data_IF_448471415787
#
_entry.id   IF_448471415787
#
_cell.length_a   1.000
_cell.length_b   1.000
_cell.length_c   1.000
_cell.angle_alpha   90.00
_cell.angle_beta   90.00
_cell.angle_gamma   90.00
#
_symmetry.space_group_name_H-M   'P 1'
#
loop_
_entity.id
_entity.type
_entity.pdbx_description
1 polymer ?
#
# COMPACT_ATOMS: atom_id res chain seq x y z
N UNK A 1 -10.27 -4.54 -10.38
CA UNK A 1 -11.15 -3.79 -11.49
C UNK A 1 -12.40 -2.99 -11.67
N UNK A 2 -12.88 -3.56 -10.39
CA UNK A 2 -14.53 -2.53 -10.26
C UNK A 2 -14.47 -1.25 -10.28
N UNK A 3 -13.07 -0.56 -9.48
CA UNK A 3 -12.37 0.49 -8.44
C UNK A 3 -11.62 1.30 -9.64
N UNK A 4 -11.36 0.65 -10.93
CA UNK A 4 -10.71 1.70 -11.91
C UNK A 4 -11.17 2.53 -12.60
N UNK A 5 -12.62 1.75 -13.26
CA UNK A 5 -13.34 3.15 -13.74
C UNK A 5 -13.82 4.05 -13.35
N UNK A 6 -14.02 3.78 -12.02
CA UNK A 6 -14.87 4.86 -10.78
C UNK A 6 -14.01 5.78 -11.17
N UNK A 7 -12.67 5.42 -10.51
CA UNK A 7 -11.32 6.84 -10.41
C UNK A 7 -11.59 7.19 -12.10
N UNK A 8 -11.07 6.55 -12.91
CA UNK A 8 -10.89 7.20 -14.12
C UNK A 8 -12.30 8.22 -14.21
N UNK A 9 -13.41 8.13 -14.19
CA UNK A 9 -14.44 9.00 -14.47
C UNK A 9 -14.15 9.93 -13.42
N UNK A 10 -13.68 9.97 -12.45
CA UNK A 10 -13.61 11.39 -11.40
C UNK A 10 -12.24 11.95 -11.65
N UNK A 11 -11.45 11.30 -12.70
CA UNK A 11 -9.96 12.15 -13.25
C UNK A 11 -11.01 12.85 -14.25
N UNK A 12 -11.52 12.44 -14.97
CA UNK A 12 -12.44 13.46 -16.09
C UNK A 12 -13.11 14.56 -15.09
N UNK A 13 -13.93 14.12 -14.49
CA UNK A 13 -14.61 15.57 -13.70
C UNK A 13 -13.44 16.59 -12.97
N UNK A 14 -12.13 16.11 -12.62
CA UNK A 14 -11.12 16.80 -12.37
C UNK A 14 -10.82 17.45 -13.26
N UNK A 15 -10.24 16.86 -14.61
CA UNK A 15 -9.83 17.63 -15.47
C UNK A 15 -11.05 18.99 -16.07
N UNK A 16 -12.00 18.60 -15.46
CA UNK A 16 -13.12 19.70 -16.22
C UNK A 16 -13.65 20.77 -15.05
N UNK A 17 -13.59 20.57 -13.60
CA UNK A 17 -13.51 21.49 -12.80
C UNK A 17 -12.39 21.65 -11.50
N UNK A 18 -11.84 21.55 -11.91
CA UNK A 18 -9.93 21.80 -11.08
C UNK A 18 -9.14 21.79 -11.58
N UNK A 19 -7.80 23.09 -11.19
CA UNK A 19 -6.78 23.52 -11.88
C UNK A 19 -6.06 22.77 -12.64
N UNK A 20 -5.56 23.09 -13.45
CA UNK A 20 -4.52 21.81 -14.15
C UNK A 20 -3.48 21.56 -13.65
N UNK A 21 -2.97 22.23 -12.17
CA UNK A 21 -1.80 22.06 -11.57
C UNK A 21 -2.52 21.17 -10.11
N UNK A 22 -3.97 20.61 -10.23
CA UNK A 22 -4.38 19.92 -9.00
C UNK A 22 -3.73 18.48 -9.04
N UNK A 23 -3.42 18.07 -7.67
CA UNK A 23 -2.90 16.85 -7.13
C UNK A 23 -3.65 16.08 -6.80
N UNK A 24 -3.86 14.91 -7.40
CA UNK A 24 -4.48 13.75 -6.57
C UNK A 24 -3.32 12.91 -5.68
N UNK A 25 -4.04 12.84 -4.37
CA UNK A 25 -3.24 12.14 -3.17
C UNK A 25 -4.85 10.89 -3.36
N UNK A 26 -3.97 10.02 -3.59
CA UNK A 26 -4.70 8.51 -3.80
C UNK A 26 -4.76 7.47 -2.54
N UNK A 27 -5.94 7.15 -2.01
CA UNK A 27 -5.75 6.68 -0.43
C UNK A 27 -6.87 5.25 -0.81
N UNK A 28 -7.00 5.48 -1.89
CA UNK A 28 -8.33 4.49 -2.53
C UNK A 28 -7.31 3.06 -2.87
N UNK A 29 -7.49 2.11 -1.77
CA UNK A 29 -6.62 0.73 -2.24
C UNK A 29 -7.69 -0.25 -3.35
N UNK A 30 -6.71 -0.72 -3.84
CA UNK A 30 -5.32 -0.77 -3.41
C UNK A 30 -4.19 -0.26 -4.27
N UNK A 31 -3.84 0.67 -3.65
CA UNK A 31 -3.49 2.22 -3.78
C UNK A 31 -2.19 1.69 -5.12
N UNK A 32 -1.33 1.65 -5.18
CA UNK A 32 -0.86 1.08 -6.20
C UNK A 32 -0.83 1.09 -7.74
N UNK A 33 -2.03 -0.03 -7.84
CA UNK A 33 -2.98 -0.14 -9.05
C UNK A 33 -3.83 0.76 -9.18
N UNK A 34 -4.50 1.80 -8.49
CA UNK A 34 -4.95 2.41 -8.73
C UNK A 34 -4.50 3.99 -8.87
N UNK A 35 -3.70 3.94 -8.40
CA UNK A 35 -2.39 5.34 -8.91
C UNK A 35 -1.51 4.72 -10.60
N UNK A 36 -1.33 3.42 -10.68
CA UNK A 36 -1.00 3.13 -11.91
C UNK A 36 -2.19 3.09 -12.89
N UNK A 37 -3.75 3.08 -12.33
CA UNK A 37 -4.74 3.20 -13.71
C UNK A 37 -4.62 4.93 -13.80
N UNK A 38 -4.37 5.31 -12.96
CA UNK A 38 -4.68 7.03 -12.91
C UNK A 38 -3.23 7.60 -13.88
N UNK A 39 -2.00 6.67 -13.76
CA UNK A 39 -0.72 7.69 -14.21
C UNK A 39 -0.71 7.04 -16.00
N UNK A 40 -1.21 5.48 -16.03
CA UNK A 40 -1.34 5.35 -17.12
C UNK A 40 -2.64 5.84 -18.55
N UNK A 41 -3.57 5.96 -17.80
CA UNK A 41 -4.71 6.93 -18.41
C UNK A 41 -4.51 8.21 -18.17
N UNK A 42 -4.29 9.06 -18.01
CA UNK A 42 -4.23 10.37 -17.65
C UNK A 42 -3.07 11.39 -17.42
N UNK A 43 -3.14 12.50 -17.93
CA UNK A 43 -1.89 13.50 -17.75
C UNK A 43 -1.83 14.15 -16.31
N UNK A 44 -2.63 13.43 -14.83
CA UNK A 44 -3.00 14.01 -14.05
C UNK A 44 -2.07 14.38 -13.30
N UNK A 45 -1.52 15.03 -12.22
CA UNK A 45 -0.79 14.47 -11.10
C UNK A 45 -1.32 13.70 -10.17
N UNK A 46 -0.36 12.77 -9.92
CA UNK A 46 -1.25 12.02 -9.28
C UNK A 46 0.12 10.81 -8.16
N UNK A 47 -0.32 11.22 -6.97
CA UNK A 47 0.16 9.81 -5.91
C UNK A 47 -0.26 8.90 -5.36
N UNK A 48 0.29 7.87 -4.96
CA UNK A 48 -0.63 6.81 -4.01
C UNK A 48 -0.08 7.16 -2.46
N UNK A 49 -1.02 6.74 -1.33
CA UNK A 49 -0.67 7.04 0.21
C UNK A 49 -1.28 5.82 0.27
N UNK A 50 -0.12 5.50 1.51
CA UNK A 50 -0.42 4.74 2.53
C UNK A 50 -0.25 4.63 4.00
N UNK A 51 -0.98 4.21 5.30
CA UNK A 51 -0.35 4.38 6.55
C UNK A 51 0.42 3.41 7.10
N UNK A 52 0.68 2.15 6.01
CA UNK A 52 1.53 0.97 6.61
C UNK A 52 3.05 1.42 6.46
N UNK A 53 3.69 2.05 5.75
CA UNK A 53 5.13 2.34 6.16
C UNK A 53 5.34 3.49 7.06
N UNK A 54 4.30 4.59 7.18
CA UNK A 54 4.01 5.58 8.41
C UNK A 54 3.80 5.00 9.56
N UNK A 55 3.21 4.02 10.00
CA UNK A 55 2.70 3.33 10.89
C UNK A 55 3.86 2.54 11.33
N UNK A 56 5.12 1.95 10.56
CA UNK A 56 5.84 1.45 10.75
C UNK A 56 7.12 2.16 11.20
N UNK A 57 7.45 3.47 10.56
CA UNK A 57 8.30 4.12 10.92
C UNK A 57 8.15 4.74 12.30
N UNK A 58 6.64 5.23 13.03
CA UNK A 58 6.17 6.06 14.13
C UNK A 58 6.65 3.87 15.15
N UNK A 59 6.91 3.20 15.03
CA UNK A 59 6.75 1.91 16.05
C UNK A 59 7.99 1.78 15.85
N UNK A 60 9.27 2.01 14.60
CA UNK A 60 10.94 2.09 14.65
C UNK A 60 11.40 3.18 15.61
N UNK A 61 10.82 4.12 15.54
CA UNK A 61 11.37 5.27 16.16
C UNK A 61 10.89 5.00 18.16
N UNK A 62 9.85 4.64 18.43
CA UNK A 62 8.99 3.83 19.23
C UNK A 62 10.24 3.04 19.80
N UNK A 63 10.64 2.15 19.46
CA UNK A 63 11.34 0.91 19.57
C UNK A 63 12.69 1.29 20.00
N UNK A 64 13.65 2.46 19.13
CA UNK A 64 14.58 3.29 19.16
C UNK A 64 14.94 3.99 20.28
N UNK A 65 13.70 4.88 21.30
CA UNK A 65 13.47 6.00 22.08
C UNK A 65 13.78 7.29 21.82
N UNK A 66 13.41 6.95 19.94
CA UNK A 66 13.56 8.91 19.82
C UNK A 66 12.17 9.21 18.68
N UNK A 67 11.96 10.47 18.38
CA UNK A 67 11.49 10.57 17.03
C UNK A 67 11.90 10.21 15.08
N UNK A 68 10.63 10.90 14.49
CA UNK A 68 10.89 10.15 13.20
C UNK A 68 12.05 11.64 12.59
N UNK A 69 12.44 12.97 13.58
CA UNK A 69 12.91 13.74 13.06
C UNK A 69 14.13 13.40 12.92
N UNK A 70 15.05 12.37 13.62
CA UNK A 70 16.30 11.95 14.12
C UNK A 70 16.36 10.32 13.31
N UNK A 71 15.48 10.32 12.33
CA UNK A 71 15.68 8.84 11.90
C UNK A 71 15.36 9.39 10.12
N UNK A 72 16.41 7.98 9.33
CA UNK A 72 15.96 8.21 7.97
C UNK A 72 15.60 6.60 7.63
N UNK A 73 15.02 5.85 6.38
CA UNK A 73 14.49 4.96 6.57
C UNK A 73 14.93 4.41 4.99
N UNK A 74 15.47 3.29 4.56
CA UNK A 74 15.62 2.75 3.52
C UNK A 74 14.22 2.00 2.98
N UNK A 75 13.28 1.97 2.17
CA UNK A 75 12.59 1.18 2.05
C UNK A 75 12.32 1.04 0.93
N UNK A 76 11.85 0.04 0.06
CA UNK A 76 11.59 -0.98 -1.27
C UNK A 76 10.56 -2.04 -1.18
N UNK A 77 9.72 -1.16 -2.60
CA UNK A 77 8.49 -1.99 -2.60
C UNK A 77 7.36 -1.53 -3.24
N UNK A 78 6.38 -2.51 -3.34
CA UNK A 78 5.09 -2.00 -4.38
C UNK A 78 4.09 -1.93 -2.61
N UNK A 79 2.76 -0.84 -2.91
CA UNK A 79 2.17 -0.77 -2.14
C UNK A 79 1.67 -2.41 -1.41
N UNK A 80 1.34 -2.32 0.12
CA UNK A 80 1.20 -2.98 0.63
C UNK A 80 2.31 -4.78 0.44
N UNK A 81 3.37 -4.35 -0.27
CA UNK A 81 4.23 -5.56 -1.18
C UNK A 81 6.17 -4.83 -0.57
N UNK A 82 6.08 -4.36 0.48
CA UNK A 82 7.73 -3.42 1.12
C UNK A 82 8.03 -4.39 2.22
N UNK A 83 9.36 -3.61 2.16
CA UNK A 83 10.78 -4.03 3.63
C UNK A 83 11.11 -2.80 3.88
N UNK A 84 11.07 -2.32 4.91
CA UNK A 84 12.04 -2.06 5.60
C UNK A 84 13.20 -2.44 6.05
N UNK A 85 14.30 -1.87 4.61
CA UNK A 85 16.30 -2.48 4.81
C UNK A 85 16.75 -2.06 5.84
N UNK A 86 16.86 -0.45 5.53
CA UNK A 86 17.52 0.23 7.17
C UNK A 86 16.92 1.17 7.79
N UNK A 87 16.96 1.54 8.69
CA UNK A 87 17.12 2.26 9.68
C UNK A 87 17.99 3.61 10.35
N UNK A 88 18.24 4.19 9.80
CA UNK A 88 19.78 5.15 10.63
C UNK A 88 19.25 6.26 11.74
N UNK A 89 19.85 6.23 12.24
CA UNK A 89 19.74 7.18 13.72
C UNK A 89 20.92 7.84 13.50
N UNK A 90 21.06 9.57 13.16
CA UNK A 90 21.91 10.14 13.45
C UNK A 90 23.25 9.12 12.19
N UNK A 91 22.84 8.70 11.22
CA UNK A 91 23.85 7.57 10.69
C UNK A 91 24.38 6.51 10.92
N UNK A 92 23.91 6.76 12.32
CA UNK A 92 24.27 5.08 12.55
C UNK A 92 23.40 3.95 11.90
N UNK A 93 23.46 3.05 11.30
CA UNK A 93 22.57 1.91 10.97
C UNK A 93 22.01 1.14 11.90
N UNK A 94 20.18 1.02 12.66
CA UNK A 94 19.62 0.73 14.01
C UNK A 94 18.94 -0.77 13.94
N UNK A 95 19.26 -1.23 12.01
CA UNK A 95 18.24 -2.08 11.77
C UNK A 95 18.37 -3.25 12.44
N UNK A 96 19.24 -3.56 12.84
CA UNK A 96 19.55 -4.96 14.09
C UNK A 96 19.12 -4.84 15.56
N UNK A 97 18.37 -3.77 15.85
CA UNK A 97 18.18 -3.60 17.02
C UNK A 97 16.66 -3.42 16.31
N UNK A 98 16.25 -3.25 15.70
CA UNK A 98 15.02 -3.30 14.97
C UNK A 98 14.18 -4.90 14.92
N UNK A 99 15.47 -5.31 14.41
CA UNK A 99 15.26 -6.84 14.21
C UNK A 99 15.10 -7.79 15.41
N UNK A 100 15.83 -7.33 16.13
CA UNK A 100 15.72 -8.13 17.24
C UNK A 100 14.87 -7.76 18.16
N UNK A 101 13.93 -6.45 18.33
CA UNK A 101 13.22 -6.19 18.87
C UNK A 101 12.07 -6.68 18.27
N UNK A 102 11.50 -7.35 17.17
CA UNK A 102 10.49 -7.47 16.42
C UNK A 102 10.55 -9.10 16.88
N UNK A 103 11.89 -9.38 16.83
CA UNK A 103 12.05 -11.38 17.29
C UNK A 103 11.03 -11.49 18.55
N UNK A 104 11.94 -10.72 19.71
CA UNK A 104 11.33 -10.47 20.74
C UNK A 104 9.53 -10.45 21.10
N UNK A 105 9.15 -9.76 20.19
CA UNK A 105 7.95 -9.25 20.37
C UNK A 105 7.11 -8.91 18.77
N UNK A 106 6.35 -9.88 18.13
CA UNK A 106 6.25 -9.37 16.38
C UNK A 106 4.95 -8.66 16.55
N UNK A 107 4.07 -8.18 17.51
CA UNK A 107 2.84 -7.53 17.66
C UNK A 107 3.70 -5.76 17.55
N UNK A 108 5.10 -5.65 17.87
CA UNK A 108 5.71 -4.19 17.56
C UNK A 108 5.69 -3.72 16.31
N UNK A 109 5.10 -4.39 15.44
CA UNK A 109 5.75 -4.00 13.91
C UNK A 109 3.43 -4.36 13.30
N UNK A 110 3.13 -4.57 14.25
CA UNK A 110 1.42 -4.72 13.97
C UNK A 110 0.64 -3.77 13.33
N UNK A 111 0.28 -3.64 12.22
CA UNK A 111 -0.54 -2.36 11.45
C UNK A 111 -1.85 -2.82 11.49
N UNK A 112 -2.69 -2.71 11.69
CA UNK A 112 -4.43 -2.38 11.74
C UNK A 112 -4.53 -4.17 12.22
N UNK A 113 -4.43 -4.64 13.67
CA UNK A 113 -4.26 -5.78 13.59
C UNK A 113 -4.13 -7.35 12.90
N UNK A 114 -3.50 -6.85 11.74
CA UNK A 114 -2.17 -7.74 11.09
C UNK A 114 -0.88 -8.15 12.05
N UNK A 115 -0.48 -8.50 12.72
CA UNK A 115 1.26 -9.71 13.54
C UNK A 115 1.27 -9.92 11.82
N UNK A 116 2.96 -9.48 12.15
CA UNK A 116 3.82 -9.89 11.31
C UNK A 116 4.82 -10.67 11.63
N UNK A 117 4.04 -11.80 10.74
CA UNK A 117 4.41 -13.34 11.00
C UNK A 117 5.88 -13.80 11.66
N UNK A 118 6.42 -14.30 12.28
CA UNK A 118 7.54 -14.80 13.18
C UNK A 118 8.01 -16.26 12.05
N UNK A 119 9.34 -15.58 11.56
CA UNK A 119 9.79 -16.96 10.81
C UNK A 119 11.24 -16.40 10.95
N UNK A 120 12.34 -17.50 11.54
CA UNK A 120 13.36 -17.63 11.22
C UNK A 120 14.25 -17.01 9.88
N UNK A 121 13.31 -17.37 8.84
CA UNK A 121 13.72 -16.96 7.46
C UNK A 121 13.60 -15.73 7.00
N UNK A 122 12.76 -14.54 7.83
CA UNK A 122 12.42 -13.46 7.82
C UNK A 122 13.62 -12.54 7.92
N UNK A 123 14.15 -13.17 9.79
CA UNK A 123 15.29 -12.70 10.33
C UNK A 123 16.92 -12.55 9.54
N UNK A 124 16.96 -13.77 8.58
CA UNK A 124 17.95 -13.87 7.90
C UNK A 124 18.05 -12.32 6.77
N UNK A 125 16.85 -11.98 6.54
CA UNK A 125 17.63 -10.84 5.38
C UNK A 125 17.66 -9.48 6.08
N UNK A 126 18.03 -9.71 7.81
CA UNK A 126 18.08 -8.19 8.32
C UNK A 126 17.36 -6.75 7.78
N UNK A 127 15.96 -7.25 7.69
CA UNK A 127 15.10 -6.31 7.24
C UNK A 127 13.71 -6.46 8.13
N UNK A 128 12.93 -5.47 7.59
CA UNK A 128 11.27 -5.90 8.53
C UNK A 128 10.45 -6.09 7.25
N UNK A 129 9.62 -6.86 7.04
CA UNK A 129 8.81 -6.99 5.63
C UNK A 129 7.63 -5.83 6.31
N UNK A 130 6.68 -6.11 5.41
CA UNK A 130 5.61 -5.22 5.69
C UNK A 130 4.45 -6.38 6.28
N UNK A 131 3.57 -5.82 6.70
CA UNK A 131 2.84 -6.75 7.82
C UNK A 131 2.01 -8.12 6.52
N UNK A 132 1.51 -7.58 5.59
CA UNK A 132 0.69 -7.64 4.35
C UNK A 132 1.76 -9.47 3.57
N UNK A 133 2.47 -8.92 3.89
CA UNK A 133 3.87 -10.08 3.18
C UNK A 133 3.27 -11.43 3.60
N UNK A 134 2.71 -11.50 4.98
CA UNK A 134 2.41 -12.90 5.75
C UNK A 134 1.48 -13.65 4.68
N UNK A 135 0.44 -12.76 3.96
CA UNK A 135 -0.12 -13.49 3.00
C UNK A 135 0.59 -14.27 1.63
N UNK A 136 1.60 -13.86 1.17
CA UNK A 136 2.77 -14.39 0.36
C UNK A 136 3.35 -15.10 1.01
N UNK A 137 4.19 -15.03 2.22
CA UNK A 137 5.19 -16.05 2.62
C UNK A 137 4.24 -17.21 3.50
N UNK A 138 2.87 -17.28 4.11
CA UNK A 138 2.59 -18.11 5.32
C UNK A 138 1.26 -18.19 4.34
N UNK A 139 0.65 -18.26 3.26
CA UNK A 139 -0.58 -18.26 2.48
C UNK A 139 -1.20 -19.29 3.42
N UNK A 140 -0.50 -21.01 4.15
CA UNK A 140 -1.56 -21.86 4.27
C UNK A 140 -2.05 -21.48 5.72
N UNK A 141 -1.07 -21.08 6.15
CA UNK A 141 -1.56 -20.43 7.63
C UNK A 141 -2.66 -19.49 8.06
N UNK A 142 -2.11 -18.26 6.97
CA UNK A 142 -3.12 -17.07 7.04
C UNK A 142 -4.49 -17.59 6.38
N UNK A 143 -4.80 -18.64 5.42
CA UNK A 143 -6.17 -19.24 5.18
C UNK A 143 -6.30 -19.94 6.06
N UNK A 144 -6.06 -20.87 7.13
CA UNK A 144 -6.62 -21.54 7.92
C UNK A 144 -6.58 -20.44 9.22
N UNK A 145 -6.11 -19.67 9.26
CA UNK A 145 -6.32 -19.12 10.86
C UNK A 145 -8.23 -17.42 9.87
N UNK A 146 -7.98 -17.50 8.73
CA UNK A 146 -9.37 -16.97 8.56
C UNK A 146 -10.42 -17.78 8.44
N UNK A 147 -10.16 -19.05 7.81
CA UNK A 147 -11.28 -19.79 7.77
C UNK A 147 -11.91 -20.41 9.39
N UNK A 148 -11.17 -20.02 10.29
CA UNK A 148 -11.38 -20.33 11.71
C UNK A 148 -12.07 -18.97 12.40
N UNK A 149 -12.04 -18.04 11.79
CA UNK A 149 -12.83 -16.81 12.37
C UNK A 149 -14.46 -17.06 11.80
N UNK A 150 -15.34 -16.69 12.65
CA UNK A 150 -16.73 -16.70 12.56
C UNK A 150 -17.48 -15.72 11.72
N UNK A 151 -16.34 -14.42 11.43
CA UNK A 151 -16.61 -13.25 10.33
C UNK A 151 -15.71 -13.27 9.73
N UNK A 152 -15.72 -12.50 8.32
CA UNK A 152 -14.62 -12.38 7.57
C UNK A 152 -14.53 -10.67 8.20
N UNK A 153 -12.71 -10.32 7.62
CA UNK A 153 -12.81 -8.74 8.08
C UNK A 153 -14.03 -7.49 7.59
N UNK A 154 -14.35 -8.16 6.56
CA UNK A 154 -15.25 -7.43 5.61
C UNK A 154 -16.48 -7.14 6.32
N UNK A 155 -16.86 -8.11 7.00
CA UNK A 155 -18.26 -8.22 7.77
C UNK A 155 -18.10 -7.09 9.18
N UNK A 156 -16.48 -7.72 9.81
CA UNK A 156 -16.31 -6.73 11.38
C UNK A 156 -16.28 -5.07 10.72
N UNK A 157 -15.37 -4.66 9.64
CA UNK A 157 -15.81 -3.74 9.41
C UNK A 157 -16.88 -2.77 9.01
N UNK A 158 -17.83 -3.63 8.21
CA UNK A 158 -19.10 -3.10 7.94
C UNK A 158 -20.18 -2.71 9.30
N UNK A 159 -20.22 -3.24 10.65
CA UNK A 159 -20.48 -3.70 11.51
C UNK A 159 -20.16 -2.28 12.24
N UNK A 160 -18.97 -2.17 12.04
CA UNK A 160 -17.88 -0.94 12.97
C UNK A 160 -18.27 0.51 12.60
N UNK A 161 -18.44 0.47 10.77
CA UNK A 161 -18.99 1.37 10.21
C UNK A 161 -20.03 1.87 10.26
N UNK A 162 -20.61 1.42 10.44
CA UNK A 162 -22.79 1.26 10.79
C UNK A 162 -22.59 1.83 12.12
N UNK A 163 -22.09 1.77 13.37
CA UNK A 163 -21.78 1.85 14.82
C UNK A 163 -20.90 3.05 14.90
N UNK A 164 -19.89 3.47 13.78
CA UNK A 164 -19.16 4.83 13.93
C UNK A 164 -19.83 5.69 13.26
N UNK A 165 -20.85 6.01 12.25
CA UNK A 165 -21.81 6.66 11.68
C UNK A 165 -23.01 6.95 12.47
N UNK A 166 -23.18 5.98 13.71
CA UNK A 166 -24.34 6.46 14.90
C UNK A 166 -23.57 7.30 15.41
N UNK A 167 -21.94 6.80 16.21
CA UNK A 167 -21.81 8.09 16.82
C UNK A 167 -21.52 10.01 16.03
N UNK A 168 -21.19 9.41 15.31
CA UNK A 168 -20.44 10.49 14.59
C UNK A 168 -22.29 11.69 14.10
N UNK A 169 -23.43 10.76 14.51
CA UNK A 169 -24.61 11.21 13.76
C UNK A 169 -25.15 11.95 15.12
N UNK A 170 -24.48 11.83 16.26
CA UNK A 170 -25.30 11.86 17.60
C UNK A 170 -24.07 13.39 18.07
N UNK A 171 -22.65 12.63 17.78
CA UNK A 171 -21.48 13.77 18.64
C UNK A 171 -21.52 14.71 18.09
N UNK A 172 -20.91 16.13 18.49
CA UNK A 172 -20.80 17.19 18.04
C UNK A 172 -19.03 17.48 18.53
N UNK A 173 -19.00 16.32 18.99
CA UNK A 173 -17.45 16.43 19.45
C UNK A 173 -15.93 16.23 18.75
N UNK A 174 -14.88 16.76 19.16
CA UNK A 174 -13.65 17.22 18.47
C UNK A 174 -12.88 16.01 19.14
N UNK A 175 -13.33 14.87 19.31
CA UNK A 175 -12.46 13.60 19.92
C UNK A 175 -12.84 12.76 18.96
N UNK A 176 -11.90 11.35 18.64
CA UNK A 176 -12.19 10.89 17.89
C UNK A 176 -12.45 9.85 18.45
N UNK A 177 -13.51 8.79 18.20
CA UNK A 177 -13.99 7.58 19.12
C UNK A 177 -12.96 6.22 19.49
N UNK A 178 -12.91 5.85 20.12
CA UNK A 178 -12.17 5.21 20.42
C UNK A 178 -12.13 3.70 19.43
N UNK A 179 -13.58 3.67 18.79
CA UNK A 179 -13.71 2.34 17.94
C UNK A 179 -12.85 2.56 16.30
N UNK A 180 -12.48 3.73 16.04
CA UNK A 180 -11.49 4.18 14.85
C UNK A 180 -10.34 3.33 14.97
N UNK A 181 -9.83 3.11 16.00
CA UNK A 181 -8.88 1.95 16.12
C UNK A 181 -8.80 0.86 15.63
N UNK A 182 -9.83 0.37 16.18
CA UNK A 182 -10.66 -1.28 15.64
C UNK A 182 -10.62 -1.13 14.05
N UNK A 183 -11.18 -0.16 13.59
CA UNK A 183 -11.22 0.32 11.88
C UNK A 183 -10.70 0.20 11.01
N UNK A 184 -9.11 1.11 11.82
CA UNK A 184 -8.01 1.07 11.04
C UNK A 184 -7.91 2.34 10.58
N UNK A 185 -6.70 2.91 9.69
CA UNK A 185 -6.92 3.76 8.82
C UNK A 185 -6.12 5.39 9.85
N UNK A 186 -5.27 4.95 10.72
CA UNK A 186 -4.30 5.80 11.53
C UNK A 186 -3.37 6.33 10.82
N UNK A 187 -3.26 7.59 10.92
CA UNK A 187 -2.47 8.40 10.40
C UNK A 187 -2.68 8.86 8.44
N UNK A 188 -3.79 8.35 8.28
CA UNK A 188 -4.30 8.79 6.83
C UNK A 188 -4.04 10.41 6.58
N UNK A 189 -4.73 11.14 7.92
CA UNK A 189 -4.45 12.36 7.25
C UNK A 189 -2.95 13.21 7.58
N UNK A 190 -2.35 12.58 8.69
CA UNK A 190 -0.87 12.31 9.03
C UNK A 190 -0.04 12.48 7.69
N UNK A 191 -0.12 11.36 7.05
CA UNK A 191 0.42 11.03 5.51
C UNK A 191 0.27 11.97 4.49
N UNK A 192 -0.76 12.72 4.42
CA UNK A 192 -1.52 13.67 3.30
C UNK A 192 -1.19 15.00 3.70
N UNK A 193 -1.30 15.67 4.87
CA UNK A 193 -1.04 16.67 5.41
C UNK A 193 0.92 17.26 5.27
N UNK A 194 1.61 15.84 5.62
CA UNK A 194 3.01 16.31 5.08
C UNK A 194 3.39 16.35 3.99
N UNK A 195 2.63 15.74 3.33
CA UNK A 195 2.67 15.86 1.32
C UNK A 195 2.35 17.21 0.85
N UNK A 196 1.22 17.29 1.63
CA UNK A 196 0.63 18.93 1.46
C UNK A 196 1.54 19.75 1.63
N UNK A 197 1.83 19.64 2.73
CA UNK A 197 3.05 20.83 3.77
C UNK A 197 4.26 21.07 2.87
N UNK A 198 4.80 19.81 2.57
CA UNK A 198 6.05 19.94 1.72
C UNK A 198 5.75 21.04 0.34
N UNK A 199 4.94 20.27 -0.62
CA UNK A 199 4.51 20.67 -1.60
C UNK A 199 4.16 22.21 -1.60
N UNK A 200 2.88 22.36 -0.52
CA UNK A 200 2.56 24.24 -0.94
C UNK A 200 3.71 25.17 -0.01
N UNK A 201 4.59 24.63 1.04
CA UNK A 201 5.09 25.48 1.83
C UNK A 201 6.55 25.77 1.24
N UNK A 202 6.64 24.63 0.07
CA UNK A 202 8.10 24.20 -0.56
C UNK A 202 9.18 24.07 0.35
N UNK A 203 8.91 23.04 1.68
CA UNK A 203 9.54 22.38 2.24
C UNK A 203 10.22 21.30 1.73
N UNK A 204 11.32 21.37 1.49
CA UNK A 204 11.61 19.34 0.99
C UNK A 204 11.24 18.56 2.21
N UNK A 205 10.62 17.47 1.90
CA UNK A 205 10.11 16.16 2.66
C UNK A 205 10.17 15.23 2.16
N UNK A 206 11.02 14.33 2.82
CA UNK A 206 10.93 13.00 2.54
C UNK A 206 10.02 12.08 2.59
N UNK A 207 9.00 11.14 2.02
CA UNK A 207 7.56 10.35 2.84
C UNK A 207 7.60 9.58 1.70
N UNK A 208 7.44 8.18 2.38
CA UNK A 208 7.45 7.13 1.58
C UNK A 208 5.73 7.01 1.24
N UNK A 209 6.25 7.10 -0.50
CA UNK A 209 4.64 7.31 -1.49
C UNK A 209 4.73 6.39 -2.41
N UNK A 210 3.52 6.05 -3.24
CA UNK A 210 3.62 5.47 -4.32
C UNK A 210 3.53 6.46 -5.50
N UNK A 211 4.58 6.15 -6.52
CA UNK A 211 4.51 7.06 -7.70
C UNK A 211 5.37 6.36 -8.75
N UNK A 212 5.79 6.75 -10.01
CA UNK A 212 6.32 5.94 -11.09
C UNK A 212 7.77 5.89 -10.72
N UNK A 213 8.25 4.73 -10.84
CA UNK A 213 9.58 4.42 -10.54
C UNK A 213 10.65 5.02 -10.70
N UNK A 214 10.95 5.27 -12.00
CA UNK A 214 11.50 6.73 -13.04
C UNK A 214 12.92 6.07 -12.65
N UNK A 215 13.66 4.57 -12.74
CA UNK A 215 14.71 4.01 -12.23
C UNK A 215 14.76 3.43 -11.05
N UNK A 216 14.09 4.35 -9.74
CA UNK A 216 14.40 3.83 -8.28
C UNK A 216 14.24 2.79 -7.41
N UNK A 217 14.23 1.43 -8.56
CA UNK A 217 14.16 0.31 -8.47
C UNK A 217 14.30 -0.57 -9.67
N UNK A 218 15.88 -0.82 -9.81
CA UNK A 218 16.35 -1.61 -11.20
C UNK A 218 15.66 -2.68 -11.66
N UNK A 219 15.41 -3.50 -12.94
CA UNK A 219 14.25 -4.41 -12.78
C UNK A 219 12.99 -4.23 -13.02
N UNK A 220 12.68 -3.09 -12.73
CA UNK A 220 10.92 -2.48 -12.86
C UNK A 220 11.16 -2.01 -13.96
N UNK A 221 10.33 -1.69 -14.73
CA UNK A 221 10.00 -0.04 -15.37
C UNK A 221 9.78 0.90 -14.99
N UNK A 222 9.81 1.86 -15.67
CA UNK A 222 10.10 3.16 -15.37
C UNK A 222 8.70 4.05 -14.68
N UNK A 223 7.59 3.51 -15.63
CA UNK A 223 5.73 3.69 -15.11
C UNK A 223 5.51 3.03 -14.66
N UNK A 224 6.49 1.72 -14.15
CA UNK A 224 5.38 0.86 -12.72
C UNK A 224 5.78 1.73 -11.26
N UNK A 225 4.45 2.11 -10.80
CA UNK A 225 3.89 2.46 -10.04
C UNK A 225 5.08 1.56 -8.42
N UNK A 226 5.55 2.15 -7.80
CA UNK A 226 6.18 1.54 -6.74
C UNK A 226 6.11 2.63 -5.66
N UNK A 227 6.54 1.87 -4.53
CA UNK A 227 6.26 2.13 -2.93
C UNK A 227 7.96 2.67 -2.83
N UNK A 228 8.52 3.61 -2.63
CA UNK A 228 9.62 4.03 -1.90
C UNK A 228 9.80 5.67 -1.39
N UNK A 229 10.74 5.46 -0.78
CA UNK A 229 11.35 7.33 -0.36
C UNK A 229 11.34 7.63 -1.18
N UNK A 230 10.49 9.23 -1.74
CA UNK A 230 10.46 10.38 -2.34
C UNK A 230 10.80 11.84 -1.67
N UNK A 231 11.14 12.69 -2.43
CA UNK A 231 11.30 14.14 -2.69
C UNK A 231 10.20 15.02 -2.86
N UNK A 232 9.57 15.66 -2.08
CA UNK A 232 8.53 15.97 -2.32
C UNK A 232 8.65 17.73 -2.06
N UNK A 233 8.49 18.73 -3.09
CA UNK A 233 8.39 20.24 -2.67
C UNK A 233 7.56 20.93 -3.73
N UNK A 234 8.05 21.55 -3.78
CA UNK A 234 7.07 22.80 -5.07
C UNK A 234 7.19 22.04 -6.25
N UNK A 235 8.37 21.30 -7.19
CA UNK A 235 8.32 20.90 -8.26
C UNK A 235 7.64 19.54 -8.56
N UNK A 236 6.68 19.30 -7.40
CA UNK A 236 6.51 17.90 -7.47
C UNK A 236 7.14 16.76 -6.48
N UNK A 237 7.04 15.39 -6.89
CA UNK A 237 7.61 14.22 -6.13
C UNK A 237 8.49 13.41 -6.89
N UNK A 238 9.81 13.12 -6.47
CA UNK A 238 10.55 12.49 -7.06
C UNK A 238 10.99 11.37 -6.27
N UNK A 239 11.15 10.15 -6.97
CA UNK A 239 11.58 9.06 -6.10
C UNK A 239 13.34 9.13 -5.75
N UNK A 240 13.67 8.83 -4.88
CA UNK A 240 14.78 8.18 -4.03
C UNK A 240 15.65 6.93 -4.86
N UNK A 241 16.21 6.68 -5.24
CA UNK A 241 16.94 5.70 -5.95
C UNK A 241 16.98 4.55 -4.76
N UNK A 242 16.74 3.56 -4.45
CA UNK A 242 16.64 2.29 -3.42
C UNK A 242 17.74 1.77 -3.90
N UNK A 243 18.75 1.87 -4.84
CA UNK A 243 19.60 0.99 -5.48
C UNK A 243 18.86 -0.99 -5.86
N UNK A 244 19.59 -1.80 -6.69
CA UNK A 244 18.86 -2.81 -6.96
C UNK A 244 18.61 -3.42 -5.74
N UNK A 245 17.47 -4.12 -5.58
CA UNK A 245 16.41 -5.01 -4.71
C UNK A 245 17.24 -6.52 -5.04
N UNK A 246 17.71 -7.17 -3.62
CA UNK A 246 17.60 -8.33 -3.64
C UNK A 246 17.06 -9.30 -4.39
N UNK A 247 17.32 -10.24 -4.60
CA UNK A 247 16.84 -11.83 -5.41
C UNK A 247 15.59 -11.88 -4.55
N UNK A 248 15.20 -12.24 -3.42
CA UNK A 248 14.52 -12.54 -2.83
C UNK A 248 13.05 -11.97 -3.06
N UNK A 249 13.57 -10.41 -2.94
CA UNK A 249 12.41 -9.69 -3.25
C UNK A 249 12.11 -9.16 -4.08
N UNK A 250 12.89 -8.87 -5.58
CA UNK A 250 12.60 -8.10 -7.00
C UNK A 250 11.75 -9.32 -7.93
N UNK A 251 11.85 -10.63 -7.39
CA UNK A 251 11.06 -11.56 -8.22
C UNK A 251 9.49 -11.52 -7.84
N UNK A 252 9.65 -11.13 -6.57
CA UNK A 252 7.59 -11.03 -5.92
C UNK A 252 7.43 -9.42 -6.82
N UNK A 253 8.14 -8.75 -6.44
CA UNK A 253 7.86 -7.56 -6.72
C UNK A 253 7.75 -7.54 -8.58
N UNK A 254 8.32 -8.31 -9.13
CA UNK A 254 8.20 -7.90 -10.77
C UNK A 254 6.68 -9.30 -10.91
N UNK A 255 6.45 -9.80 -10.32
CA UNK A 255 5.31 -10.68 -10.49
C UNK A 255 3.89 -10.19 -10.34
N UNK A 256 3.99 -9.71 -9.25
CA UNK A 256 3.02 -8.80 -8.70
C UNK A 256 2.74 -7.28 -9.49
N UNK A 257 3.94 -6.82 -10.21
CA UNK A 257 3.48 -5.53 -11.01
C UNK A 257 2.95 -6.25 -12.37
N UNK A 258 3.43 -7.58 -12.45
CA UNK A 258 2.78 -8.05 -13.95
C UNK A 258 1.20 -8.27 -13.44
N UNK A 259 0.66 -8.71 -12.61
CA UNK A 259 -1.00 -8.86 -12.36
C UNK A 259 -1.42 -7.17 -11.87
N UNK A 260 -0.74 -6.47 -10.94
CA UNK A 260 -1.27 -4.91 -11.21
C UNK A 260 -1.82 -4.42 -12.84
N UNK A 261 -0.63 -4.43 -13.09
CA UNK A 261 -0.56 -4.00 -15.32
C UNK A 261 -1.57 -4.44 -15.84
N UNK A 262 -1.60 -5.42 -15.74
CA UNK A 262 -3.06 -7.14 -16.21
C UNK A 262 -4.05 -6.43 -15.78
N UNK A 263 -4.41 -6.21 -14.27
CA UNK A 263 -5.31 -5.95 -13.96
C UNK A 263 -6.12 -4.20 -14.70
N UNK A 264 -4.97 -3.76 -14.34
CA UNK A 264 -5.51 -2.06 -15.07
C UNK A 264 -5.83 -1.91 -16.60
N UNK A 265 -5.16 -3.40 -17.19
CA UNK A 265 -5.61 -3.08 -18.58
C UNK A 265 -7.09 -4.17 -19.17
N UNK A 266 -7.44 -5.17 -17.78
CA UNK A 266 -8.88 -6.24 -18.10
C UNK A 266 -9.91 -5.13 -17.95
N UNK A 267 -9.71 -3.89 -16.64
CA UNK A 267 -10.87 -3.28 -16.04
C UNK A 267 -11.23 -2.26 -17.54
N UNK A 268 -9.68 -1.43 -18.04
CA UNK A 268 -10.43 -1.00 -19.15
C UNK A 268 -10.88 -1.29 -19.96
N UNK A 269 -9.95 -2.49 -20.42
CA UNK A 269 -10.46 -2.90 -21.90
C UNK A 269 -11.96 -4.01 -22.03
N UNK A 270 -12.46 -4.10 -20.48
CA UNK A 270 -13.23 -5.86 -20.19
C UNK A 270 -12.73 -6.52 -20.85
N UNK A 271 -11.66 -6.85 -21.01
CA UNK A 271 -11.87 -7.91 -21.50
C UNK A 271 -11.31 -8.88 -20.50
N UNK A 272 -11.89 -10.34 -20.45
CA UNK A 272 -12.54 -11.33 -19.66
C UNK A 272 -11.02 -12.14 -19.83
N UNK A 273 -10.44 -12.30 -20.65
CA UNK A 273 -8.83 -12.87 -21.16
C UNK A 273 -8.10 -12.58 -20.48
N UNK A 274 -7.48 -10.33 -20.45
CA UNK A 274 -6.81 -9.79 -19.49
C UNK A 274 -7.40 -9.96 -18.26
N UNK A 275 -8.69 -10.52 -17.51
CA UNK A 275 -8.55 -10.54 -16.49
C UNK A 275 -8.15 -11.64 -15.88
N UNK A 276 -8.52 -12.80 -16.78
CA UNK A 276 -8.28 -14.20 -16.04
C UNK A 276 -6.40 -14.22 -16.40
N UNK A 277 -5.74 -13.19 -17.23
CA UNK A 277 -4.50 -13.57 -16.92
C UNK A 277 -3.39 -12.59 -15.84
N UNK A 278 -4.42 -11.67 -15.67
CA UNK A 278 -4.33 -10.84 -14.23
C UNK A 278 -4.10 -12.07 -13.18
N UNK A 279 -5.26 -12.64 -12.85
CA UNK A 279 -5.54 -13.15 -11.77
C UNK A 279 -4.36 -14.90 -11.98
N UNK A 280 -4.19 -15.16 -13.46
CA UNK A 280 -3.13 -16.33 -12.97
C UNK A 280 -1.81 -15.78 -13.06
N UNK A 281 -1.12 -14.47 -12.80
CA UNK A 281 -0.08 -13.77 -12.63
C UNK A 281 0.18 -13.61 -11.27
N UNK A 282 -1.40 -13.36 -10.68
CA UNK A 282 -1.18 -13.18 -9.17
C UNK A 282 -0.81 -14.08 -7.74
N UNK A 283 0.36 -14.16 -7.32
CA UNK A 283 1.10 -15.13 -6.30
C UNK A 283 0.38 -15.65 -5.45
N UNK A 284 -0.96 -15.49 -5.76
CA UNK A 284 -1.76 -15.89 -4.37
C UNK A 284 -3.03 -16.59 -4.69
N UNK A 285 -2.78 -16.37 -6.14
CA UNK A 285 -3.81 -17.46 -7.12
C UNK A 285 -3.05 -18.32 -7.95
N UNK A 286 -2.35 -18.14 -9.03
CA UNK A 286 -1.07 -18.69 -9.88
C UNK A 286 -2.13 -20.09 -10.69
N UNK A 287 -3.20 -20.62 -10.37
CA UNK A 287 -4.04 -21.49 -10.81
C UNK A 287 -4.89 -20.53 -11.67
N UNK A 288 -5.05 -21.63 -13.35
CA UNK A 288 -6.19 -21.32 -13.76
C UNK A 288 -7.48 -21.58 -13.55
N UNK A 289 -7.70 -22.47 -12.87
CA UNK A 289 -8.69 -23.03 -12.75
C UNK A 289 -9.48 -22.21 -11.46
N UNK A 290 -9.24 -22.03 -10.74
CA UNK A 290 -8.92 -20.76 -9.41
C UNK A 290 -9.70 -19.74 -10.03
N UNK A 291 -8.62 -18.94 -10.75
CA UNK A 291 -8.77 -17.76 -11.49
C UNK A 291 -9.66 -17.52 -12.41
N UNK A 292 -10.12 -18.64 -13.25
CA UNK A 292 -11.61 -18.84 -13.91
C UNK A 292 -12.93 -18.43 -13.13
N UNK A 293 -12.57 -19.68 -12.37
CA UNK A 293 -14.19 -19.54 -11.22
C UNK A 293 -14.17 -18.23 -10.68
N UNK A 294 -12.96 -17.40 -9.53
CA UNK A 294 -13.41 -16.38 -9.20
C UNK A 294 -13.71 -15.13 -10.83
N UNK A 295 -13.20 -15.00 -11.35
CA UNK A 295 -13.69 -14.03 -12.51
C UNK A 295 -14.70 -14.48 -13.25
N UNK A 296 -15.49 -15.40 -13.17
CA UNK A 296 -17.12 -15.96 -13.65
C UNK A 296 -17.86 -15.47 -12.01
N UNK A 297 -17.37 -15.49 -11.35
CA UNK A 297 -18.03 -15.71 -9.49
C UNK A 297 -18.05 -13.73 -9.56
N UNK A 298 -17.02 -13.10 -9.81
CA UNK A 298 -16.87 -11.65 -9.62
C UNK A 298 -18.08 -11.07 -10.63
N UNK A 299 -17.25 -11.54 -11.95
CA UNK A 299 -18.29 -10.76 -13.16
C UNK A 299 -20.03 -11.02 -12.78
N UNK A 300 -20.22 -11.63 -12.16
CA UNK A 300 -21.85 -11.71 -11.57
C UNK A 300 -22.58 -10.90 -10.55
N UNK A 301 -21.04 -10.97 -9.53
CA UNK A 301 -22.22 -10.59 -8.47
C UNK A 301 -21.82 -8.76 -8.34
N UNK A 302 -20.80 -8.47 -9.40
CA UNK A 302 -20.14 -7.28 -9.07
C UNK A 302 -20.65 -6.36 -10.63
N UNK A 303 -21.17 -7.15 -11.93
CA UNK A 303 -21.75 -6.44 -12.49
C UNK A 303 -20.22 -5.93 -13.59
N UNK A 304 -19.25 -6.02 -13.57
CA UNK A 304 -17.56 -6.11 -14.30
C UNK A 304 -17.85 -5.71 -15.38
N UNK A 305 -18.98 -6.31 -16.57
CA UNK A 305 -18.90 -5.47 -17.63
C UNK A 305 -17.50 -6.54 -18.50
N UNK A 306 -17.29 -7.68 -17.79
CA UNK A 306 -16.26 -8.10 -18.39
C UNK A 306 -16.85 -9.17 -20.26
N UNK A 307 -16.33 -9.27 -21.02
CA UNK A 307 -16.67 -9.97 -22.32
C UNK A 307 -15.25 -10.88 -22.35
#
# INVERSE_FOLDING_TARGET
MRTIPVILDICEKIKEYSSPDAWILNFTNPSGIITQAIKDHTDLNAIGLCNVPLSMMYQAARVLGTTLDHLSFDWVGLNHLGWMRHVYQDGQDRMLELVDAWMADPDIFKVANVPTAKVSLLESLNMIPCPYLQYFYFTKDVVATLKAKPKTRAQEVMEIDAELLEIYSRSHGDKLPELMQKRGGEHYSTAALNVMSAYLNNASGVEIINLPNNGAIPGLLDSDIVEVPAVIDRTGARPITTGKAEAELIGLMQQVKAYERLTVKAAVSKSKADALWALVANPLIGDVTVAKSCIDEMNEIFDLGLE
#
